data_IF_260943332477
#
_entry.id   IF_260943332477
#
_cell.length_a   1.000
_cell.length_b   1.000
_cell.length_c   1.000
_cell.angle_alpha   90.00
_cell.angle_beta   90.00
_cell.angle_gamma   90.00
#
_symmetry.space_group_name_H-M   'P 1'
#
loop_
_entity.id
_entity.type
_entity.pdbx_description
1 polymer ?
#
# COMPACT_ATOMS: atom_id res chain seq x y z
N UNK A 1 6.38 -54.90 10.89
CA UNK A 1 6.72 -53.88 11.38
C UNK A 1 8.36 -53.44 10.59
N UNK A 2 9.07 -54.29 9.69
CA UNK A 2 9.94 -54.24 8.59
C UNK A 2 10.01 -53.48 7.46
N UNK A 3 8.61 -53.45 7.27
CA UNK A 3 8.10 -52.81 5.93
C UNK A 3 7.36 -51.34 6.31
N UNK A 4 7.43 -50.47 7.38
CA UNK A 4 7.31 -49.09 7.69
C UNK A 4 8.00 -48.43 7.35
N UNK A 5 9.07 -48.78 7.64
CA UNK A 5 10.57 -47.65 7.60
C UNK A 5 10.44 -47.56 6.24
N UNK A 6 10.73 -48.15 5.01
CA UNK A 6 10.71 -48.07 3.69
C UNK A 6 9.43 -46.79 3.10
N UNK A 7 8.18 -47.13 3.61
CA UNK A 7 7.31 -46.41 3.17
C UNK A 7 7.22 -44.50 3.76
N UNK A 8 7.75 -44.56 5.21
CA UNK A 8 7.61 -43.45 5.41
C UNK A 8 8.96 -42.59 4.70
N UNK A 9 10.18 -43.28 4.41
CA UNK A 9 11.48 -42.41 3.45
C UNK A 9 11.06 -42.23 2.22
N UNK A 10 10.32 -42.86 1.68
CA UNK A 10 10.41 -42.09 -0.12
C UNK A 10 9.75 -40.97 -0.31
N UNK A 11 8.46 -40.36 0.58
CA UNK A 11 8.18 -39.07 0.45
C UNK A 11 8.71 -38.08 0.69
N UNK A 12 9.91 -38.08 1.84
CA UNK A 12 11.05 -37.16 2.21
C UNK A 12 11.95 -37.20 1.13
N UNK A 13 12.50 -38.42 0.09
CA UNK A 13 13.54 -38.81 -0.86
C UNK A 13 12.60 -37.78 -2.21
N UNK A 14 10.93 -38.08 -2.60
CA UNK A 14 10.33 -37.20 -3.42
C UNK A 14 9.83 -35.64 -3.24
N UNK A 15 10.21 -35.59 -2.22
CA UNK A 15 9.43 -34.27 -1.57
C UNK A 15 10.29 -33.05 -1.71
N UNK A 16 11.64 -33.46 -1.82
CA UNK A 16 12.72 -32.07 -1.87
C UNK A 16 13.28 -32.06 -3.32
N UNK A 17 12.62 -32.61 -4.24
CA UNK A 17 12.84 -32.07 -5.47
C UNK A 17 11.77 -30.74 -6.12
N UNK A 18 10.91 -30.50 -5.03
CA UNK A 18 10.39 -29.40 -5.41
C UNK A 18 10.59 -28.24 -4.79
N UNK A 19 12.01 -27.96 -4.59
CA UNK A 19 12.18 -26.25 -4.05
C UNK A 19 11.77 -25.57 -6.07
N UNK A 20 10.30 -25.08 -5.58
CA UNK A 20 9.65 -24.23 -6.41
C UNK A 20 10.33 -22.64 -6.14
N UNK A 21 11.51 -22.53 -6.14
CA UNK A 21 11.66 -20.68 -5.64
C UNK A 21 11.10 -20.00 -5.89
N UNK A 22 10.53 -19.26 -5.18
CA UNK A 22 8.94 -18.28 -5.50
C UNK A 22 9.74 -17.23 -6.18
N UNK A 23 8.76 -16.97 -7.24
CA UNK A 23 9.03 -15.96 -8.65
C UNK A 23 10.13 -14.99 -7.84
N UNK A 24 11.16 -15.30 -8.44
CA UNK A 24 12.03 -14.11 -8.29
C UNK A 24 11.56 -13.17 -7.77
N UNK A 25 11.25 -12.23 -6.86
CA UNK A 25 10.52 -11.02 -6.31
C UNK A 25 12.06 -10.25 -6.88
N UNK A 26 11.78 -9.89 -8.11
CA UNK A 26 12.86 -9.23 -8.90
C UNK A 26 13.25 -8.00 -7.83
N UNK A 27 14.39 -8.07 -7.01
CA UNK A 27 14.84 -6.63 -6.60
C UNK A 27 15.14 -5.96 -7.31
N UNK A 28 14.63 -4.43 -6.94
CA UNK A 28 14.46 -3.88 -7.98
C UNK A 28 15.80 -3.72 -8.37
N UNK A 29 16.12 -3.95 -9.33
CA UNK A 29 17.56 -3.85 -10.07
C UNK A 29 18.77 -3.30 -9.79
N UNK A 30 19.77 -4.33 -9.26
CA UNK A 30 21.00 -3.30 -8.62
C UNK A 30 21.37 -1.88 -9.74
N UNK A 31 21.46 -0.73 -9.03
CA UNK A 31 21.28 0.45 -9.83
C UNK A 31 22.73 0.41 -10.50
N UNK A 32 23.57 -0.67 -9.69
CA UNK A 32 24.90 -0.55 -10.50
C UNK A 32 25.06 -1.55 -11.55
N UNK A 33 23.91 -2.49 -11.75
CA UNK A 33 23.98 -3.34 -12.99
C UNK A 33 23.54 -2.68 -14.08
N UNK A 34 24.79 -2.47 -15.05
CA UNK A 34 24.55 -1.56 -16.56
C UNK A 34 23.73 -2.08 -17.70
N UNK A 35 23.41 -3.50 -17.39
CA UNK A 35 21.87 -4.54 -17.62
C UNK A 35 20.40 -3.60 -17.15
N UNK A 36 20.94 -3.16 -16.35
CA UNK A 36 19.43 -2.79 -15.76
C UNK A 36 18.99 -1.22 -16.45
N UNK A 37 17.77 -2.04 -18.03
CA UNK A 37 17.57 -1.77 -18.50
C UNK A 37 16.38 -0.25 -17.76
N UNK A 38 17.24 0.84 -18.13
CA UNK A 38 16.27 2.30 -17.90
C UNK A 38 15.09 1.95 -18.72
N UNK A 39 13.60 1.74 -18.27
CA UNK A 39 12.91 1.52 -19.14
C UNK A 39 12.47 3.06 -18.70
N UNK A 40 12.60 3.97 -20.21
CA UNK A 40 11.98 5.35 -20.54
C UNK A 40 11.01 5.33 -20.08
N UNK A 41 10.46 5.78 -18.84
CA UNK A 41 9.01 5.94 -18.23
C UNK A 41 8.88 7.50 -18.77
N UNK A 42 7.87 7.71 -19.42
CA UNK A 42 7.54 9.22 -19.51
C UNK A 42 7.03 9.70 -18.07
N UNK A 43 7.71 10.97 -18.08
CA UNK A 43 7.39 11.65 -17.04
C UNK A 43 6.28 11.76 -17.02
N UNK A 44 5.24 11.85 -15.81
CA UNK A 44 3.83 12.05 -15.68
C UNK A 44 3.99 13.25 -14.53
N UNK A 45 3.43 14.35 -15.29
CA UNK A 45 3.80 15.30 -13.94
C UNK A 45 2.63 15.41 -12.74
N UNK A 46 3.32 15.60 -11.49
CA UNK A 46 1.87 15.02 -10.68
C UNK A 46 0.60 16.50 -10.37
N UNK A 47 1.30 17.34 -11.21
CA UNK A 47 0.60 18.62 -11.12
C UNK A 47 -0.69 18.91 -12.53
N UNK A 48 0.02 17.38 -13.05
CA UNK A 48 -1.33 17.86 -14.17
C UNK A 48 -2.79 17.30 -13.82
N UNK A 49 -3.48 18.69 -14.48
CA UNK A 49 -4.94 18.71 -14.58
C UNK A 49 -4.86 19.52 -12.72
N UNK A 50 -3.63 19.43 -12.46
CA UNK A 50 -4.18 20.61 -10.78
C UNK A 50 -5.23 22.00 -11.05
N UNK A 51 -6.33 21.83 -10.65
CA UNK A 51 -6.92 23.38 -10.25
C UNK A 51 -6.99 23.60 -9.05
N UNK A 52 -5.94 25.29 -9.20
CA UNK A 52 -6.27 25.68 -7.80
C UNK A 52 -7.23 25.93 -7.24
N UNK A 53 -7.64 25.78 -5.99
CA UNK A 53 -8.62 25.97 -5.10
C UNK A 53 -8.34 26.61 -4.08
N UNK A 54 -9.06 27.85 -3.49
CA UNK A 54 -8.38 28.51 -2.47
C UNK A 54 -9.40 27.87 -1.49
N UNK A 55 -9.07 27.75 -0.18
CA UNK A 55 -10.07 27.17 1.38
C UNK A 55 -10.76 28.82 1.08
N UNK A 56 -11.83 27.67 0.92
CA UNK A 56 -13.11 29.41 1.28
C UNK A 56 -13.79 29.25 2.90
N UNK A 57 -12.65 28.76 3.80
CA UNK A 57 -13.13 27.75 5.20
C UNK A 57 -14.26 27.97 5.26
N UNK A 58 -14.01 27.32 6.99
CA UNK A 58 -15.26 27.68 7.59
C UNK A 58 -16.11 29.13 7.81
N UNK A 59 -17.20 29.57 6.96
CA UNK A 59 -17.25 30.63 7.73
C UNK A 59 -17.44 30.91 9.35
N UNK A 60 -16.74 32.20 9.86
CA UNK A 60 -16.21 32.24 10.96
C UNK A 60 -17.68 31.91 11.88
N UNK A 61 -16.76 30.93 12.66
CA UNK A 61 -17.97 29.88 13.68
C UNK A 61 -18.51 30.77 14.65
N UNK A 62 -18.22 32.22 15.15
CA UNK A 62 -18.58 33.28 16.17
C UNK A 62 -20.02 33.76 15.69
N UNK A 63 -20.55 34.00 14.55
CA UNK A 63 -20.95 34.61 14.11
C UNK A 63 -22.26 33.76 13.91
N UNK A 64 -22.05 32.14 13.79
CA UNK A 64 -23.08 31.31 13.63
C UNK A 64 -23.17 30.69 14.85
N UNK A 65 -22.69 30.83 16.36
CA UNK A 65 -23.02 30.67 17.53
C UNK A 65 -23.59 31.34 17.59
N UNK A 66 -23.65 32.52 17.56
CA UNK A 66 -24.33 33.84 18.38
C UNK A 66 -26.04 33.44 17.36
N UNK A 67 -25.68 33.15 16.33
CA UNK A 67 -27.23 32.98 15.53
C UNK A 67 -27.91 31.77 16.45
N UNK A 68 -27.15 30.84 16.40
CA UNK A 68 -27.64 29.67 16.75
C UNK A 68 -28.14 29.21 18.12
N UNK A 69 -27.37 30.11 19.29
CA UNK A 69 -27.52 30.52 21.40
C UNK A 69 -29.18 31.31 20.76
N UNK A 70 -29.64 30.11 21.58
CA UNK A 70 -31.14 30.16 22.35
C UNK A 70 -30.89 31.78 23.10
N UNK A 71 -31.93 31.97 23.07
CA UNK A 71 -31.76 33.83 23.60
C UNK A 71 -31.39 33.96 25.35
N UNK A 72 -30.54 34.30 25.85
CA UNK A 72 -29.79 34.56 27.06
C UNK A 72 -30.53 33.97 27.78
N UNK A 73 -30.99 32.95 28.79
CA UNK A 73 -31.85 31.83 29.51
C UNK A 73 -32.77 32.19 28.77
N UNK A 74 -33.35 30.80 29.14
CA UNK A 74 -34.46 29.53 29.43
C UNK A 74 -33.84 28.33 29.34
N UNK A 75 -32.84 28.09 30.45
CA UNK A 75 -32.87 27.15 30.51
C UNK A 75 -34.40 26.93 31.86
N UNK A 76 -34.89 26.33 32.03
CA UNK A 76 -35.82 25.30 32.76
C UNK A 76 -34.76 24.45 34.25
#
# INVERSE_FOLDING_TARGET
MKRLFPMALLPILLGGCATTMPAEVTSLADPAESSAHTTIQAYRSPLAGYVHREPVGPKRWIPLNDAQSPAKGDAS
#
